data_IF_141694325301
#
_entry.id   IF_141694325301
#
_cell.length_a   1.000
_cell.length_b   1.000
_cell.length_c   1.000
_cell.angle_alpha   90.00
_cell.angle_beta   90.00
_cell.angle_gamma   90.00
#
_symmetry.space_group_name_H-M   'P 1'
#
loop_
_entity.id
_entity.type
_entity.pdbx_description
1 polymer ?
#
# COMPACT_ATOMS: atom_id res chain seq x y z
N UNK A 1 -29.66 -28.77 8.92
CA UNK A 1 -30.09 -29.58 7.89
C UNK A 1 -28.82 -29.74 6.87
N UNK A 2 -28.53 -30.89 6.04
CA UNK A 2 -27.55 -30.55 4.79
C UNK A 2 -26.81 -29.30 4.23
N UNK A 3 -25.58 -29.62 4.07
CA UNK A 3 -24.94 -30.41 3.37
C UNK A 3 -24.80 -30.43 2.08
N UNK A 4 -23.98 -30.45 0.97
CA UNK A 4 -23.36 -31.00 -0.53
C UNK A 4 -22.02 -29.92 -0.70
N UNK A 5 -20.60 -30.35 -0.43
CA UNK A 5 -20.38 -31.43 -1.08
C UNK A 5 -20.47 -31.15 -2.67
N UNK A 6 -19.17 -31.07 -3.30
CA UNK A 6 -18.88 -30.93 -4.74
C UNK A 6 -17.54 -31.23 -5.12
N UNK A 7 -16.92 -31.61 -4.87
CA UNK A 7 -15.60 -32.35 -5.94
C UNK A 7 -15.85 -33.37 -6.73
N UNK A 8 -15.07 -33.05 -8.10
CA UNK A 8 -15.83 -33.40 -8.51
C UNK A 8 -14.20 -33.97 -9.99
N UNK A 9 -14.07 -35.25 -9.15
CA UNK A 9 -13.46 -36.58 -10.70
C UNK A 9 -12.35 -36.38 -11.39
N UNK A 10 -11.37 -37.51 -11.26
CA UNK A 10 -10.46 -37.83 -12.00
C UNK A 10 -10.86 -38.16 -13.19
N UNK A 11 -10.07 -38.26 -14.13
CA UNK A 11 -9.71 -38.71 -15.41
C UNK A 11 -8.57 -38.66 -16.32
N UNK A 12 -7.71 -39.24 -17.16
CA UNK A 12 -8.30 -40.70 -17.50
C UNK A 12 -6.44 -41.08 -18.33
N UNK A 13 -6.19 -41.81 -17.39
CA UNK A 13 -4.75 -42.82 -18.07
C UNK A 13 -4.96 -43.20 -19.76
N UNK A 14 -4.71 -42.75 -20.62
CA UNK A 14 -4.65 -44.16 -21.71
C UNK A 14 -3.26 -44.10 -22.29
N UNK A 15 -3.20 -45.44 -22.77
CA UNK A 15 -2.34 -46.57 -23.25
C UNK A 15 -1.66 -46.08 -24.74
N UNK A 16 -0.20 -46.33 -24.53
CA UNK A 16 0.35 -46.87 -26.02
C UNK A 16 -0.32 -47.68 -27.43
N UNK A 17 0.06 -47.41 -28.28
CA UNK A 17 0.82 -48.32 -28.90
C UNK A 17 2.31 -47.37 -29.90
N UNK A 18 3.69 -48.15 -30.27
CA UNK A 18 3.79 -49.22 -30.74
C UNK A 18 4.69 -49.38 -31.96
N UNK A 19 5.90 -49.05 -32.46
CA UNK A 19 6.92 -50.05 -33.03
C UNK A 19 6.44 -49.87 -34.67
N UNK A 20 7.66 -49.20 -34.95
CA UNK A 20 8.45 -49.97 -36.04
C UNK A 20 9.46 -49.50 -36.67
N UNK A 21 11.02 -50.63 -36.80
CA UNK A 21 12.01 -49.88 -36.70
C UNK A 21 12.03 -50.24 -38.78
N UNK A 22 13.21 -49.16 -39.02
CA UNK A 22 13.56 -49.65 -40.50
C UNK A 22 15.01 -49.25 -40.22
N UNK A 23 15.75 -50.23 -40.69
CA UNK A 23 17.32 -49.98 -40.87
C UNK A 23 18.02 -49.29 -42.42
N UNK A 24 19.26 -48.98 -42.50
CA UNK A 24 19.91 -49.57 -43.71
C UNK A 24 19.98 -47.85 -45.22
N UNK A 25 20.85 -47.55 -45.63
CA UNK A 25 22.47 -47.46 -45.49
C UNK A 25 23.11 -46.51 -45.64
N UNK A 26 24.36 -46.37 -45.52
CA UNK A 26 25.56 -46.10 -46.14
C UNK A 26 25.75 -44.78 -46.78
N UNK A 27 26.78 -44.04 -45.97
CA UNK A 27 28.13 -43.09 -46.88
C UNK A 27 28.16 -42.63 -47.87
N UNK A 28 29.18 -41.40 -48.21
CA UNK A 28 31.15 -40.71 -46.95
C UNK A 28 30.73 -39.64 -47.30
N UNK A 29 31.84 -38.93 -46.48
CA UNK A 29 32.71 -38.50 -46.86
C UNK A 29 32.61 -37.10 -47.28
N UNK A 30 33.52 -35.62 -46.73
CA UNK A 30 33.79 -34.47 -47.31
C UNK A 30 34.03 -33.35 -46.58
N UNK A 31 35.12 -32.92 -45.93
CA UNK A 31 35.17 -31.45 -45.68
C UNK A 31 34.85 -30.65 -45.56
N UNK A 32 34.63 -29.85 -44.25
CA UNK A 32 35.90 -29.00 -44.10
C UNK A 32 35.50 -28.27 -42.78
N UNK A 33 36.93 -27.77 -41.78
CA UNK A 33 37.15 -26.88 -41.03
C UNK A 33 36.39 -25.47 -41.04
N UNK A 34 35.40 -25.14 -40.28
CA UNK A 34 35.72 -23.82 -39.60
C UNK A 34 34.81 -23.59 -38.28
N UNK A 35 36.31 -23.28 -37.60
CA UNK A 35 35.66 -23.14 -36.04
C UNK A 35 35.53 -21.79 -36.25
N UNK A 36 34.69 -21.13 -34.79
CA UNK A 36 33.94 -19.85 -34.27
C UNK A 36 32.86 -19.37 -35.26
N UNK A 37 31.61 -19.58 -34.39
CA UNK A 37 30.91 -18.31 -33.84
C UNK A 37 30.16 -18.69 -32.25
N UNK A 38 30.59 -18.70 -31.33
CA UNK A 38 30.97 -17.41 -30.01
C UNK A 38 29.29 -17.33 -29.68
N UNK A 39 29.51 -17.93 -28.68
CA UNK A 39 28.53 -17.85 -27.70
C UNK A 39 27.43 -16.03 -27.25
N UNK A 40 25.85 -16.43 -28.33
CA UNK A 40 25.52 -15.15 -28.14
C UNK A 40 24.11 -15.16 -27.27
N UNK A 41 24.61 -16.34 -26.38
CA UNK A 41 23.12 -16.62 -25.43
C UNK A 41 22.87 -15.94 -24.11
N UNK A 42 24.03 -15.82 -23.35
CA UNK A 42 23.92 -15.26 -22.22
C UNK A 42 23.38 -14.20 -21.43
N UNK A 43 23.48 -12.84 -22.59
CA UNK A 43 23.20 -11.68 -22.10
C UNK A 43 21.43 -11.36 -22.31
N UNK A 44 20.60 -12.03 -22.51
CA UNK A 44 18.73 -12.19 -22.68
C UNK A 44 18.71 -12.13 -20.98
N UNK A 45 19.30 -12.86 -20.59
CA UNK A 45 18.65 -13.66 -19.34
C UNK A 45 19.11 -13.08 -18.40
N UNK A 46 20.05 -11.94 -17.80
CA UNK A 46 20.29 -10.91 -16.98
C UNK A 46 19.15 -9.74 -17.49
N UNK A 47 18.96 -9.00 -18.32
CA UNK A 47 17.72 -8.08 -18.37
C UNK A 47 16.23 -8.33 -17.71
N UNK A 48 15.83 -9.58 -18.08
CA UNK A 48 14.56 -10.07 -17.52
C UNK A 48 14.70 -9.77 -16.05
N UNK A 49 15.90 -9.81 -14.96
CA UNK A 49 15.59 -10.13 -13.97
C UNK A 49 15.82 -8.69 -13.39
N UNK A 50 16.49 -7.70 -13.86
CA UNK A 50 16.68 -6.32 -13.34
C UNK A 50 15.28 -5.41 -13.66
N UNK A 51 14.72 -5.52 -14.84
CA UNK A 51 13.55 -4.84 -14.91
C UNK A 51 12.24 -5.76 -14.19
N UNK A 52 12.05 -6.93 -13.42
CA UNK A 52 11.12 -6.81 -12.25
C UNK A 52 11.49 -6.58 -10.77
N UNK A 53 12.79 -5.77 -10.50
CA UNK A 53 13.09 -5.56 -9.18
C UNK A 53 12.60 -3.90 -9.63
N UNK A 54 12.60 -3.82 -10.57
CA UNK A 54 12.43 -2.03 -10.69
C UNK A 54 10.83 -1.80 -10.65
N UNK A 55 9.97 -2.97 -10.88
CA UNK A 55 8.34 -2.88 -10.64
C UNK A 55 7.99 -2.91 -9.51
N UNK A 56 8.66 -2.99 -8.04
CA UNK A 56 8.08 -3.26 -6.78
C UNK A 56 7.20 -1.96 -6.97
N UNK A 57 5.92 -2.46 -6.58
CA UNK A 57 4.51 -1.01 -6.31
C UNK A 57 5.42 -0.68 -5.09
N UNK A 58 5.02 0.86 -5.06
CA UNK A 58 5.51 1.52 -4.14
C UNK A 58 3.99 1.81 -2.80
N UNK A 59 4.63 1.04 -2.33
CA UNK A 59 3.27 0.77 -0.59
C UNK A 59 3.07 2.15 -0.19
N UNK A 60 2.01 2.31 -0.56
CA UNK A 60 1.76 3.40 0.85
C UNK A 60 1.97 3.49 2.10
N UNK A 61 2.23 4.07 2.69
CA UNK A 61 2.80 4.23 4.04
C UNK A 61 1.68 4.94 5.30
N UNK A 62 1.23 4.28 6.04
CA UNK A 62 0.34 5.37 7.08
C UNK A 62 0.98 6.01 7.86
N UNK A 63 0.69 7.27 8.72
CA UNK A 63 1.11 8.19 9.58
C UNK A 63 -0.16 8.28 10.57
N UNK A 64 0.14 8.29 11.65
CA UNK A 64 -1.41 8.66 12.48
C UNK A 64 -0.67 9.90 13.41
N UNK A 65 -1.63 11.19 13.54
CA UNK A 65 -1.53 12.07 14.33
C UNK A 65 -2.37 12.20 15.24
N UNK A 66 -2.31 13.03 16.32
CA UNK A 66 -3.54 12.66 17.59
C UNK A 66 -3.43 14.62 17.93
N UNK A 67 -4.25 14.94 18.31
CA UNK A 67 -4.96 16.10 19.00
C UNK A 67 -5.77 15.96 20.04
N UNK A 68 -5.16 16.41 21.13
CA UNK A 68 -5.89 16.52 22.59
C UNK A 68 -6.10 17.77 23.13
N UNK A 69 -6.97 18.46 24.22
CA UNK A 69 -7.71 19.82 24.26
C UNK A 69 -8.50 19.45 25.50
N UNK A 70 -7.51 19.58 26.63
CA UNK A 70 -8.57 20.21 27.92
C UNK A 70 -8.57 21.66 28.41
N UNK A 71 -9.70 22.02 28.66
CA UNK A 71 -10.02 23.25 29.23
C UNK A 71 -10.46 22.78 30.33
N UNK A 72 -10.10 24.28 31.49
CA UNK A 72 -10.53 23.80 32.83
C UNK A 72 -11.21 25.34 33.36
N UNK A 73 -12.56 25.95 33.25
CA UNK A 73 -12.97 27.24 33.44
C UNK A 73 -12.76 27.78 34.47
N UNK A 74 -12.31 26.96 35.70
CA UNK A 74 -12.63 27.58 37.53
C UNK A 74 -11.47 28.17 37.51
N UNK A 75 -9.99 27.84 36.62
CA UNK A 75 -8.94 28.03 36.74
C UNK A 75 -7.79 28.72 35.73
N UNK A 76 -9.02 28.98 34.71
CA UNK A 76 -8.96 29.81 33.38
C UNK A 76 -7.99 29.34 32.17
N UNK A 77 -7.49 28.18 32.42
CA UNK A 77 -6.61 27.27 32.22
C UNK A 77 -6.51 26.59 30.57
N UNK A 78 -5.95 26.46 29.64
CA UNK A 78 -6.10 25.43 28.77
C UNK A 78 -4.95 24.75 28.36
N UNK A 79 -4.70 23.55 27.98
CA UNK A 79 -3.76 22.64 27.90
C UNK A 79 -4.05 21.73 26.57
N UNK A 80 -2.77 22.04 25.10
CA UNK A 80 -2.59 21.32 24.54
C UNK A 80 -1.75 20.44 24.06
N UNK A 81 -2.15 19.43 23.76
CA UNK A 81 -1.02 18.31 23.36
C UNK A 81 -1.17 17.50 22.25
N UNK A 82 -0.52 16.56 21.85
CA UNK A 82 -0.22 15.81 20.54
C UNK A 82 0.47 15.57 19.43
N UNK A 83 0.47 14.61 18.72
CA UNK A 83 1.53 14.22 17.96
C UNK A 83 1.00 14.92 16.36
N UNK A 84 2.08 15.86 16.23
CA UNK A 84 2.09 16.17 14.61
C UNK A 84 2.21 15.30 13.57
N UNK A 85 0.84 15.56 12.43
CA UNK A 85 0.93 14.76 11.28
C UNK A 85 2.55 15.26 10.50
N UNK A 86 2.77 14.75 9.97
CA UNK A 86 4.40 14.60 8.98
C UNK A 86 4.50 13.87 8.24
N UNK A 87 3.76 14.57 6.80
CA UNK A 87 3.77 13.97 5.55
C UNK A 87 4.76 14.30 4.68
N UNK A 88 5.33 13.23 4.37
CA UNK A 88 6.80 13.40 3.14
C UNK A 88 6.16 13.34 1.84
N UNK A 89 4.79 13.26 1.65
CA UNK A 89 4.63 13.03 0.33
C UNK A 89 3.06 13.59 0.34
N UNK A 90 2.29 14.09 -0.55
CA UNK A 90 0.91 14.49 -0.55
C UNK A 90 0.21 12.97 -0.06
N UNK A 91 -0.69 12.91 0.74
CA UNK A 91 -1.90 11.90 1.45
C UNK A 91 -3.35 12.11 1.42
N UNK A 92 -3.71 10.61 1.97
CA UNK A 92 -4.98 10.55 1.66
C UNK A 92 -5.66 10.46 3.36
N UNK A 93 -6.99 11.17 4.07
CA UNK A 93 -6.82 10.68 5.42
C UNK A 93 -8.00 9.41 4.91
N UNK A 94 -7.73 8.03 5.84
CA UNK A 94 -7.95 6.92 5.30
C UNK A 94 -9.27 6.80 6.74
N UNK A 95 -8.79 7.20 7.98
CA UNK A 95 -9.07 6.96 8.84
C UNK A 95 -9.39 8.06 9.93
N UNK A 96 -10.67 8.34 11.12
CA UNK A 96 -10.67 9.45 12.32
C UNK A 96 -11.12 8.42 13.19
N UNK A 97 -10.22 8.54 14.40
CA UNK A 97 -10.83 7.91 15.83
C UNK A 97 -11.04 9.16 16.95
N UNK A 98 -11.86 8.98 17.34
CA UNK A 98 -12.83 9.66 18.54
C UNK A 98 -13.30 11.76 17.61
N UNK A 99 -13.29 12.25 18.34
CA UNK A 99 -13.44 13.40 17.78
C UNK A 99 -14.94 14.28 17.87
N UNK A 100 -15.70 13.18 18.39
CA UNK A 100 -17.18 13.49 18.98
C UNK A 100 -17.71 15.13 18.51
N UNK A 101 -17.08 16.00 18.86
CA UNK A 101 -17.24 17.72 19.22
C UNK A 101 -16.53 18.18 17.37
N UNK A 102 -16.06 17.70 16.59
CA UNK A 102 -15.38 17.92 15.70
C UNK A 102 -13.68 18.45 15.69
N UNK A 103 -13.01 19.01 14.98
CA UNK A 103 -11.81 19.37 15.03
C UNK A 103 -11.09 20.14 13.41
N UNK A 104 -10.18 20.81 13.70
CA UNK A 104 -9.37 21.50 12.89
C UNK A 104 -8.42 20.79 12.49
N UNK A 105 -8.06 20.51 11.30
CA UNK A 105 -6.59 20.03 10.51
C UNK A 105 -5.61 21.89 10.49
N UNK A 106 -4.82 21.48 11.45
CA UNK A 106 -3.82 23.41 11.38
C UNK A 106 -2.59 23.02 10.34
N UNK A 107 -2.26 23.75 9.34
CA UNK A 107 -1.31 23.78 9.00
C UNK A 107 0.53 24.23 9.67
N UNK A 108 1.70 23.96 9.45
CA UNK A 108 2.87 24.59 10.03
C UNK A 108 2.71 26.04 10.37
N UNK A 109 1.89 27.42 9.74
CA UNK A 109 1.46 28.29 10.31
C UNK A 109 0.50 28.81 11.35
N UNK A 110 -0.16 27.78 11.26
CA UNK A 110 -1.11 27.27 12.36
C UNK A 110 -2.55 27.91 11.68
N UNK A 111 -2.63 28.36 10.46
CA UNK A 111 -3.71 28.37 9.15
C UNK A 111 -4.41 26.97 9.44
N UNK A 112 -5.93 27.17 9.07
CA UNK A 112 -6.92 25.88 9.21
C UNK A 112 -6.79 25.42 7.97
N UNK A 113 -6.66 24.60 7.32
CA UNK A 113 -6.76 23.90 6.28
C UNK A 113 -7.99 23.04 5.90
N UNK A 114 -8.68 22.88 6.86
CA UNK A 114 -10.18 22.14 7.19
C UNK A 114 -10.22 22.05 8.22
N UNK A 115 -11.88 22.08 8.50
CA UNK A 115 -12.79 21.88 9.52
C UNK A 115 -13.54 21.06 9.41
N UNK A 116 -14.12 20.02 10.63
CA UNK A 116 -14.70 18.86 10.30
C UNK A 116 -15.71 19.41 11.45
N UNK A 117 -17.00 19.44 11.54
CA UNK A 117 -17.91 19.50 12.87
C UNK A 117 -18.35 17.64 13.20
N UNK A 118 -18.39 16.81 12.04
CA UNK A 118 -18.48 15.80 12.04
C UNK A 118 -17.22 15.05 11.63
N UNK A 119 -16.58 14.20 12.41
CA UNK A 119 -14.75 13.69 12.01
C UNK A 119 -14.70 12.86 11.22
N UNK A 120 -16.06 12.34 10.91
CA UNK A 120 -16.03 11.21 9.41
C UNK A 120 -15.91 11.62 8.40
N UNK A 121 -16.69 13.13 8.43
CA UNK A 121 -16.46 13.65 7.13
C UNK A 121 -14.54 14.02 6.53
N UNK A 122 -13.60 13.84 7.53
CA UNK A 122 -12.11 14.08 6.65
C UNK A 122 -11.95 12.85 6.27
N UNK A 123 -12.21 11.81 6.52
CA UNK A 123 -12.06 10.41 5.79
C UNK A 123 -12.26 10.81 3.46
N UNK A 124 -10.93 10.61 3.52
CA UNK A 124 -11.05 10.86 1.77
C UNK A 124 -10.10 12.39 1.44
N UNK A 125 -10.00 13.23 2.49
CA UNK A 125 -9.72 14.40 2.49
C UNK A 125 -7.90 14.55 2.20
N UNK A 126 -7.48 14.94 0.80
CA UNK A 126 -6.01 14.61 0.51
C UNK A 126 -5.43 15.95 1.04
N UNK A 127 -4.28 15.66 1.24
CA UNK A 127 -3.73 16.57 2.24
C UNK A 127 -1.98 16.64 1.40
N UNK A 128 -1.61 17.94 0.80
CA UNK A 128 -0.08 18.37 0.76
C UNK A 128 0.86 17.96 1.84
N UNK A 129 2.17 17.53 0.70
CA UNK A 129 3.53 17.35 1.71
C UNK A 129 3.58 18.58 2.70
N UNK A 130 3.85 18.11 3.84
CA UNK A 130 3.93 18.94 5.47
C UNK A 130 4.01 18.61 6.18
N UNK A 131 3.65 19.44 7.58
CA UNK A 131 3.27 19.34 8.85
C UNK A 131 2.06 19.80 9.03
N UNK A 132 1.35 19.35 9.56
CA UNK A 132 -0.01 19.43 10.64
C UNK A 132 -0.14 19.18 11.82
N UNK A 133 -0.84 20.24 12.29
CA UNK A 133 -1.60 19.44 13.74
C UNK A 133 -3.06 19.31 14.14
N UNK A 134 -3.60 18.74 15.05
CA UNK A 134 -5.03 18.57 15.54
C UNK A 134 -5.50 19.52 16.01
N UNK A 135 -6.41 20.09 16.10
CA UNK A 135 -7.10 20.99 17.42
C UNK A 135 -8.31 20.81 17.02
N UNK A 136 -8.52 19.84 18.11
CA UNK A 136 -9.84 19.11 18.45
C UNK A 136 -10.54 20.13 19.20
N UNK A 137 -12.31 20.53 19.07
CA UNK A 137 -13.22 21.17 19.45
C UNK A 137 -13.59 20.58 20.94
N UNK A 138 -14.04 21.91 21.33
CA UNK A 138 -14.38 21.58 22.88
C UNK A 138 -15.66 22.46 23.10
N UNK A 139 -17.22 22.10 23.74
CA UNK A 139 -17.63 22.54 24.28
C UNK A 139 -18.09 23.08 25.62
N UNK A 140 -19.05 23.85 26.31
CA UNK A 140 -18.91 24.77 27.64
C UNK A 140 -19.02 23.20 28.72
N UNK A 141 -19.66 21.78 27.96
CA UNK A 141 -19.91 21.21 28.69
C UNK A 141 -18.92 20.01 28.53
N UNK A 142 -17.91 19.67 27.30
CA UNK A 142 -17.30 18.85 27.14
C UNK A 142 -15.94 19.35 27.11
N UNK A 143 -15.43 20.06 28.46
CA UNK A 143 -13.89 20.48 28.09
C UNK A 143 -12.80 19.80 28.27
N UNK A 144 -13.06 18.42 27.80
CA UNK A 144 -11.60 17.23 27.08
C UNK A 144 -12.11 16.56 26.01
N UNK A 145 -11.33 16.92 25.24
CA UNK A 145 -11.31 15.78 23.72
C UNK A 145 -10.39 15.66 22.92
N UNK A 146 -10.41 14.31 22.41
CA UNK A 146 -9.17 13.74 21.70
C UNK A 146 -10.08 13.49 19.96
N UNK A 147 -8.80 13.73 19.32
CA UNK A 147 -8.91 12.84 17.75
C UNK A 147 -7.83 12.32 17.67
N UNK A 148 -7.78 11.12 17.12
CA UNK A 148 -6.55 10.75 16.15
C UNK A 148 -7.16 10.72 14.40
N UNK A 149 -5.96 11.08 13.99
CA UNK A 149 -6.04 11.07 12.65
C UNK A 149 -4.95 10.01 11.58
N UNK A 150 -5.70 9.03 11.10
CA UNK A 150 -4.29 8.21 9.94
C UNK A 150 -4.29 8.90 8.52
N UNK A 151 -3.50 9.15 8.01
CA UNK A 151 -3.34 9.41 6.79
C UNK A 151 -2.06 8.37 6.11
N UNK A 152 -2.54 7.88 5.04
CA UNK A 152 -1.99 7.43 3.86
C UNK A 152 -1.06 7.87 2.46
N UNK A 153 0.07 8.13 2.80
CA UNK A 153 0.86 8.33 1.28
C UNK A 153 1.95 7.63 1.29
#
# INVERSE_FOLDING_TARGET
>A
EAGLNGTFSYGKLAALPGNRRRCLPFAPSGAETRVFRMRLIPIIALAATVAAVLAAPAGAETVTATGSLIMKDKYGTSQAWGRTLKLPDGGKVVRVMDGTYGFSIMDAKGDAVADFLLPQEAVGLELAPGEYTLSPYVCARHRHHHVEVTVEY
#
